data_IF_145210119289
#
_entry.id   IF_145210119289
#
_cell.length_a   1.000
_cell.length_b   1.000
_cell.length_c   1.000
_cell.angle_alpha   90.00
_cell.angle_beta   90.00
_cell.angle_gamma   90.00
#
_symmetry.space_group_name_H-M   'P 1'
#
loop_
_entity.id
_entity.type
_entity.pdbx_description
1 polymer ?
#
# COMPACT_ATOMS: atom_id res chain seq x y z
N UNK A 1 -20.51 -6.50 3.16
CA UNK A 1 -19.21 -6.99 2.65
C UNK A 1 -18.24 -6.60 3.49
N UNK A 2 -17.43 -7.71 4.51
CA UNK A 2 -16.11 -6.52 4.73
C UNK A 2 -14.99 -6.01 4.65
N UNK A 3 -15.17 -4.58 5.16
CA UNK A 3 -14.89 -3.49 4.14
C UNK A 3 -12.78 -3.36 4.34
N UNK A 4 -12.08 -4.44 4.99
CA UNK A 4 -11.45 -4.84 5.22
C UNK A 4 -10.77 -6.05 4.58
N UNK A 5 -11.67 -6.59 3.83
CA UNK A 5 -11.40 -7.68 2.52
C UNK A 5 -11.14 -6.37 1.56
N UNK A 6 -12.49 -5.74 1.85
CA UNK A 6 -12.01 -4.84 0.29
C UNK A 6 -10.32 -3.93 0.36
N UNK A 7 -10.06 -3.63 1.48
CA UNK A 7 -8.64 -3.10 1.84
C UNK A 7 -7.82 -3.99 1.02
N UNK A 8 -7.83 -5.00 1.92
CA UNK A 8 -6.69 -5.82 1.32
C UNK A 8 -6.89 -6.42 0.09
N UNK A 9 -7.36 -6.31 -0.63
CA UNK A 9 -7.56 -6.48 -2.41
C UNK A 9 -7.16 -5.15 -2.82
N UNK A 10 -7.45 -3.84 -2.43
CA UNK A 10 -7.40 -2.67 -2.97
C UNK A 10 -5.64 -2.95 -2.57
N UNK A 11 -5.04 -3.03 -1.73
CA UNK A 11 -3.45 -3.24 -1.37
C UNK A 11 -2.70 -3.76 -1.69
N UNK A 12 -3.29 -5.13 -2.52
CA UNK A 12 -2.71 -5.98 -3.48
C UNK A 12 -2.66 -5.40 -4.70
N UNK A 13 -3.57 -4.75 -5.04
CA UNK A 13 -3.86 -3.93 -6.08
C UNK A 13 -2.94 -3.38 -6.33
N UNK A 14 -2.53 -1.92 -5.46
CA UNK A 14 -1.65 -1.55 -5.27
C UNK A 14 -0.04 -1.97 -5.25
N UNK A 15 0.77 -2.94 -4.75
CA UNK A 15 1.31 -3.47 -4.69
C UNK A 15 2.03 -3.61 -5.86
N UNK A 16 0.90 -4.21 -6.46
CA UNK A 16 1.13 -5.40 -8.14
C UNK A 16 1.44 -4.00 -8.78
N UNK A 17 0.54 -2.54 -8.86
CA UNK A 17 0.87 -1.68 -9.49
C UNK A 17 2.20 -0.81 -9.71
N UNK A 18 2.98 -0.33 -7.99
CA UNK A 18 3.77 -0.22 -7.69
C UNK A 18 4.96 -0.98 -8.32
N UNK A 19 4.53 -2.37 -8.00
CA UNK A 19 6.02 -3.03 -8.42
C UNK A 19 6.02 -2.97 -10.20
N UNK A 20 5.10 -2.69 -11.25
CA UNK A 20 4.84 -2.52 -12.33
C UNK A 20 5.69 -1.18 -12.59
N UNK A 21 5.45 -0.44 -11.80
CA UNK A 21 5.36 0.67 -12.36
C UNK A 21 7.45 0.67 -12.54
N UNK A 22 7.75 0.37 -11.30
CA UNK A 22 9.44 -0.17 -10.70
C UNK A 22 9.68 -0.72 -12.16
N UNK A 23 9.18 -1.73 -12.43
CA UNK A 23 9.53 -2.90 -13.67
C UNK A 23 9.36 -1.52 -15.10
N UNK A 24 8.76 -0.92 -15.13
CA UNK A 24 8.67 -0.13 -16.56
C UNK A 24 9.60 0.70 -16.70
N UNK A 25 10.53 1.22 -15.49
CA UNK A 25 11.60 2.13 -15.99
C UNK A 25 11.06 3.69 -16.00
N UNK A 26 10.14 4.05 -15.19
CA UNK A 26 9.18 5.43 -15.46
C UNK A 26 8.91 5.37 -16.88
N UNK A 27 7.86 4.67 -17.04
CA UNK A 27 6.85 4.54 -18.42
C UNK A 27 7.16 4.11 -19.37
N UNK A 28 8.28 3.47 -20.07
CA UNK A 28 9.28 3.22 -21.15
C UNK A 28 8.86 2.34 -21.60
N UNK A 29 7.93 1.42 -20.94
CA UNK A 29 7.37 -0.17 -22.08
C UNK A 29 6.02 0.14 -21.57
N UNK A 30 5.03 0.53 -22.41
CA UNK A 30 4.28 0.43 -23.14
C UNK A 30 3.16 -0.52 -22.36
N UNK A 31 3.29 -2.03 -22.28
CA UNK A 31 2.36 -3.37 -21.54
C UNK A 31 2.90 -2.90 -19.46
N UNK A 32 3.87 -2.98 -19.31
CA UNK A 32 3.82 -2.30 -17.56
C UNK A 32 3.23 -1.09 -17.58
N UNK A 33 2.62 -0.27 -18.22
CA UNK A 33 2.20 1.20 -17.99
C UNK A 33 0.81 0.82 -18.10
N UNK A 34 -0.05 0.39 -18.49
CA UNK A 34 -1.06 -0.12 -18.26
C UNK A 34 -1.75 -0.57 -17.21
N UNK A 35 -0.60 -1.99 -16.97
CA UNK A 35 -0.87 -2.47 -15.43
C UNK A 35 -0.93 -1.59 -14.55
N UNK A 36 0.31 -0.88 -14.63
CA UNK A 36 0.38 0.25 -13.61
C UNK A 36 -1.44 0.72 -13.64
N UNK A 37 -1.73 1.56 -14.36
CA UNK A 37 -2.97 2.16 -14.60
C UNK A 37 -3.94 1.66 -13.83
N UNK A 38 -4.07 0.24 -14.39
CA UNK A 38 -5.54 -0.71 -13.82
C UNK A 38 -5.04 -0.79 -12.38
N UNK A 39 -3.82 -1.24 -11.83
CA UNK A 39 -3.70 -1.86 -10.54
C UNK A 39 -3.62 -0.65 -9.66
N UNK A 40 -3.32 0.76 -10.32
CA UNK A 40 -3.42 1.91 -8.96
C UNK A 40 -5.02 2.41 -9.11
N UNK A 41 -5.53 2.28 -10.88
CA UNK A 41 -7.28 2.52 -10.55
C UNK A 41 -8.66 1.66 -9.84
N UNK A 42 -7.67 -0.37 -10.23
CA UNK A 42 -8.55 -1.08 -8.73
C UNK A 42 -8.59 -0.40 -7.44
N UNK A 43 -7.38 -0.48 -7.19
CA UNK A 43 -6.45 -0.26 -5.83
C UNK A 43 -7.22 1.24 -5.10
N UNK A 44 -7.28 2.47 -6.23
CA UNK A 44 -8.44 3.57 -5.12
C UNK A 44 -9.91 3.05 -5.94
N UNK A 45 -10.43 2.66 -6.29
CA UNK A 45 -11.61 1.66 -6.26
C UNK A 45 -11.78 1.37 -5.20
N UNK A 46 -11.60 0.15 -5.00
CA UNK A 46 -11.76 -0.32 -3.90
C UNK A 46 -11.22 0.33 -2.60
N UNK A 47 -10.42 0.89 -2.47
CA UNK A 47 -10.20 2.11 -1.16
C UNK A 47 -11.33 2.78 -1.11
N UNK A 48 -12.07 3.51 -2.10
CA UNK A 48 -13.32 4.11 -2.00
C UNK A 48 -14.53 3.53 -1.57
N UNK A 49 -14.07 2.37 -2.07
CA UNK A 49 -15.37 1.70 -1.18
C UNK A 49 -15.08 1.36 -0.08
N UNK A 50 -14.06 1.34 1.09
CA UNK A 50 -14.03 0.98 1.87
C UNK A 50 -13.95 2.12 2.79
N UNK A 51 -14.01 3.47 1.93
CA UNK A 51 -14.02 4.35 3.43
C UNK A 51 -15.76 4.75 3.53
N UNK A 52 -16.43 3.99 2.32
CA UNK A 52 -17.55 4.13 2.90
C UNK A 52 -18.15 3.05 3.92
N UNK A 53 -17.52 3.04 4.19
CA UNK A 53 -17.97 1.94 5.66
C UNK A 53 -16.98 1.71 6.31
N UNK A 54 -15.98 2.41 6.67
CA UNK A 54 -14.88 2.83 7.22
C UNK A 54 -14.54 4.11 7.74
N UNK A 55 -14.56 4.81 8.96
CA UNK A 55 -13.69 5.88 8.98
C UNK A 55 -12.64 6.05 7.97
N UNK A 56 -12.30 7.34 7.66
CA UNK A 56 -11.74 7.36 6.25
C UNK A 56 -10.13 7.76 7.39
N UNK A 57 -10.10 7.91 8.70
CA UNK A 57 -8.77 7.72 9.46
C UNK A 57 -8.57 6.13 9.16
N UNK A 58 -8.92 5.51 9.81
CA UNK A 58 -8.74 4.23 9.49
C UNK A 58 -8.37 3.60 8.71
N UNK A 59 -9.02 3.94 7.28
CA UNK A 59 -8.63 3.55 6.19
C UNK A 59 -7.40 3.42 5.56
N UNK A 60 -7.35 5.14 5.59
CA UNK A 60 -6.06 5.76 5.68
C UNK A 60 -4.74 4.77 6.26
N UNK A 61 -5.14 5.31 7.22
CA UNK A 61 -3.71 4.29 8.54
C UNK A 61 -3.72 2.55 8.42
N UNK A 62 -4.33 1.71 7.72
CA UNK A 62 -3.92 0.57 7.26
C UNK A 62 -3.72 0.21 5.87
N UNK A 63 -4.40 1.31 4.88
CA UNK A 63 -3.75 1.22 3.80
C UNK A 63 -2.57 1.84 3.43
N UNK A 64 -2.33 3.00 4.23
CA UNK A 64 -0.62 3.43 4.28
C UNK A 64 0.68 2.69 4.52
N UNK A 65 -0.01 1.84 6.06
CA UNK A 65 0.99 0.82 6.40
C UNK A 65 1.04 -0.10 6.15
N UNK A 66 0.03 -0.67 6.10
CA UNK A 66 0.20 -2.16 5.01
C UNK A 66 0.62 -2.07 3.32
N UNK A 67 -0.05 -0.88 2.61
CA UNK A 67 0.89 -0.91 1.00
C UNK A 67 2.44 -0.35 1.56
N UNK A 68 2.97 0.12 2.53
CA UNK A 68 4.16 0.40 2.61
C UNK A 68 5.06 -0.99 3.24
N UNK A 69 4.48 -0.94 3.88
CA UNK A 69 4.88 -2.64 4.45
C UNK A 69 4.99 -3.57 3.22
N UNK A 70 4.01 -3.91 2.31
CA UNK A 70 4.24 -4.76 1.46
C UNK A 70 4.88 -4.39 0.11
N UNK A 71 4.63 -3.13 -0.06
CA UNK A 71 6.05 -2.01 -1.04
C UNK A 71 7.17 -2.72 -0.82
N UNK A 72 7.26 -2.25 0.42
CA UNK A 72 8.66 -2.49 0.82
C UNK A 72 9.44 -3.60 0.70
N UNK A 73 8.31 -4.99 0.87
CA UNK A 73 8.78 -6.25 1.32
C UNK A 73 9.23 -6.90 -0.30
N UNK A 74 8.34 -6.59 -1.01
CA UNK A 74 8.07 -6.53 -2.47
C UNK A 74 9.31 -5.97 -3.75
N UNK A 75 9.85 -4.72 -2.86
CA UNK A 75 11.04 -3.96 -3.26
C UNK A 75 12.06 -4.75 -3.32
N UNK A 76 12.05 -5.77 -1.73
CA UNK A 76 13.39 -6.44 -1.64
C UNK A 76 13.34 -7.86 -2.20
N UNK A 77 12.13 -8.70 -1.93
CA UNK A 77 12.21 -9.41 -2.66
C UNK A 77 12.80 -9.69 -4.12
N UNK A 78 11.65 -9.05 -4.85
CA UNK A 78 11.50 -8.73 -6.61
C UNK A 78 12.85 -8.20 -6.89
N UNK A 79 13.07 -6.82 -6.95
CA UNK A 79 14.10 -6.16 -7.11
C UNK A 79 16.00 -6.41 -6.76
N UNK A 80 15.58 -6.84 -5.60
CA UNK A 80 16.97 -7.32 -4.68
C UNK A 80 17.43 -6.20 -3.87
N UNK A 81 16.86 -5.13 -4.01
CA UNK A 81 17.23 -4.20 -3.25
C UNK A 81 17.99 -3.66 -2.22
N UNK A 82 19.23 -3.54 -2.18
CA UNK A 82 20.19 -3.57 -0.84
C UNK A 82 19.12 -3.32 0.58
N UNK A 83 18.88 -4.39 1.06
CA UNK A 83 18.70 -4.29 2.43
C UNK A 83 19.85 -3.44 3.80
N UNK A 84 19.42 -2.29 3.07
CA UNK A 84 20.46 -1.14 3.79
C UNK A 84 19.36 -1.23 5.61
N UNK A 85 20.62 -0.95 6.44
CA UNK A 85 20.28 -0.79 8.04
C UNK A 85 19.13 -0.08 7.81
N UNK A 86 19.70 1.27 7.19
CA UNK A 86 18.46 2.83 7.67
C UNK A 86 17.17 2.65 6.80
N UNK A 87 17.49 1.54 5.74
CA UNK A 87 15.56 1.34 4.92
C UNK A 87 14.76 -0.04 6.41
N UNK A 88 15.34 -0.40 6.79
CA UNK A 88 14.63 -1.40 8.28
C UNK A 88 14.13 -0.36 8.71
N UNK A 89 15.31 0.17 9.22
CA UNK A 89 14.73 1.56 10.47
C UNK A 89 13.77 2.64 10.09
N UNK A 90 13.70 2.95 9.00
CA UNK A 90 12.77 3.59 8.41
C UNK A 90 11.68 2.68 8.25
N UNK A 91 11.32 1.82 7.43
CA UNK A 91 10.13 1.13 7.59
C UNK A 91 9.53 0.65 8.91
N UNK A 92 10.49 1.06 10.05
CA UNK A 92 9.98 0.19 11.64
C UNK A 92 9.57 1.55 11.90
N UNK A 93 9.94 2.82 11.76
CA UNK A 93 9.11 4.14 12.35
C UNK A 93 8.01 4.16 11.24
N UNK A 94 8.05 3.88 9.98
CA UNK A 94 6.42 3.93 9.39
C UNK A 94 5.61 2.50 10.03
N UNK A 95 5.84 1.68 10.48
CA UNK A 95 4.98 0.65 10.99
C UNK A 95 4.12 1.21 12.45
N UNK A 96 5.48 1.64 13.27
CA UNK A 96 5.23 2.54 14.26
C UNK A 96 4.28 3.90 14.42
N UNK A 97 4.54 4.37 13.48
CA UNK A 97 3.66 5.59 12.95
C UNK A 97 2.21 5.30 12.96
N UNK A 98 1.70 4.21 11.75
CA UNK A 98 0.29 3.27 11.36
C UNK A 98 -0.03 3.04 13.24
N UNK A 99 1.00 2.16 13.78
CA UNK A 99 0.18 1.55 15.06
C UNK A 99 -0.30 2.83 15.91
N UNK A 100 0.33 3.88 15.87
CA UNK A 100 0.35 5.14 16.65
C UNK A 100 -1.28 5.67 16.12
N UNK A 101 -1.11 6.03 15.03
CA UNK A 101 -2.70 6.15 14.62
C UNK A 101 -3.67 5.74 14.45
N UNK A 102 -3.59 4.17 13.86
CA UNK A 102 -4.03 3.27 14.85
C UNK A 102 -5.09 3.09 16.07
N UNK A 103 -4.01 3.76 17.64
CA UNK A 103 -4.68 3.25 18.54
C UNK A 103 -5.74 4.60 18.52
N UNK A 104 -4.71 6.37 18.09
CA UNK A 104 -5.39 6.95 18.33
C UNK A 104 -7.00 7.42 17.75
N UNK A 105 -6.75 6.57 16.90
CA UNK A 105 -8.50 6.53 15.77
C UNK A 105 -9.18 5.47 16.60
N UNK A 106 -8.90 4.50 17.56
CA UNK A 106 -9.27 3.53 17.64
C UNK A 106 -9.95 4.09 19.56
N UNK A 107 -9.71 5.70 20.06
CA UNK A 107 -9.91 6.31 21.09
C UNK A 107 -10.64 7.07 20.83
N UNK A 108 -11.53 7.64 19.38
CA UNK A 108 -12.70 8.36 18.89
C UNK A 108 -13.29 7.15 18.85
N UNK A 109 -13.76 7.04 20.24
CA UNK A 109 -15.86 6.54 20.08
C UNK A 109 -16.67 7.88 19.92
#
# INVERSE_FOLDING_TARGET
MNAIILLAFAIICEVFGSTMLKKSEGFKKFLPSIGVVIGMGLAFYFLSLAIRTLPIGTVYAIWAGAGTALTTLVGVVVFKDHFNLKKGIGLAFIICGVIALKISTGQAH
#
